data_IF_519910245564
#
_entry.id   IF_519910245564
#
_cell.length_a   1.000
_cell.length_b   1.000
_cell.length_c   1.000
_cell.angle_alpha   90.00
_cell.angle_beta   90.00
_cell.angle_gamma   90.00
#
_symmetry.space_group_name_H-M   'P 1'
#
loop_
_entity.id
_entity.type
_entity.pdbx_description
1 polymer ?
#
# COMPACT_ATOMS: atom_id res chain seq x y z
N UNK A 1 19.94 -1.40 46.43
CA UNK A 1 20.18 -0.67 45.14
C UNK A 1 19.30 -1.43 44.32
N UNK A 2 18.10 -0.80 43.93
CA UNK A 2 17.87 -1.10 42.72
C UNK A 2 18.37 -0.15 41.94
N UNK A 3 18.03 -1.26 40.36
CA UNK A 3 18.40 -1.05 39.30
C UNK A 3 16.97 -0.19 38.78
N UNK A 4 17.42 1.05 37.74
CA UNK A 4 16.13 1.93 37.22
C UNK A 4 15.98 0.78 36.33
N UNK A 5 14.58 0.35 36.45
CA UNK A 5 13.64 -0.61 35.20
C UNK A 5 14.31 0.66 34.07
N UNK A 6 14.94 0.77 32.74
CA UNK A 6 15.13 1.50 31.83
C UNK A 6 13.47 1.59 31.00
N UNK A 7 13.42 2.48 30.16
CA UNK A 7 11.87 2.54 29.59
C UNK A 7 11.96 1.13 28.71
N UNK A 8 11.11 0.69 29.11
CA UNK A 8 10.27 -0.38 28.03
C UNK A 8 10.61 0.03 26.91
N UNK A 9 11.31 -0.24 25.54
CA UNK A 9 10.88 0.26 24.12
C UNK A 9 9.64 0.30 24.15
N UNK A 10 8.76 0.79 23.62
CA UNK A 10 7.29 0.93 23.41
C UNK A 10 7.62 -0.13 21.55
N UNK A 11 7.12 -1.10 21.58
CA UNK A 11 6.70 -2.15 20.47
C UNK A 11 6.40 -1.32 19.52
N UNK A 12 7.03 -0.79 18.41
CA UNK A 12 6.61 -0.74 16.95
C UNK A 12 4.99 -1.03 16.22
N UNK A 13 4.54 -0.95 16.46
CA UNK A 13 3.11 -1.00 16.09
C UNK A 13 3.00 -1.80 14.58
N UNK A 14 1.98 -2.67 14.44
CA UNK A 14 1.93 -3.36 13.35
C UNK A 14 1.19 -2.01 12.65
N UNK A 15 1.59 -2.44 11.36
CA UNK A 15 1.58 -1.13 9.77
C UNK A 15 0.67 -1.70 8.56
N UNK A 16 0.41 -0.90 7.80
CA UNK A 16 -0.08 -1.55 6.18
C UNK A 16 0.82 -0.09 5.24
N UNK A 17 1.39 -0.23 4.36
CA UNK A 17 1.79 0.43 3.75
C UNK A 17 0.69 0.28 2.72
N UNK A 18 -0.76 0.94 2.36
CA UNK A 18 -1.72 1.00 1.22
C UNK A 18 -1.32 1.45 0.17
N UNK A 19 -1.41 0.87 -0.51
CA UNK A 19 -1.18 1.43 -2.47
C UNK A 19 -2.48 1.71 -3.01
N UNK A 20 -2.29 2.80 -4.02
CA UNK A 20 -2.83 3.54 -4.09
C UNK A 20 -4.50 3.17 -4.89
N UNK A 21 -4.38 1.80 -5.39
CA UNK A 21 -5.18 1.41 -5.87
C UNK A 21 -6.40 0.68 -5.06
N UNK A 22 -6.20 0.62 -4.05
CA UNK A 22 -7.17 0.52 -2.39
C UNK A 22 -7.80 1.69 -2.35
N UNK A 23 -6.94 2.83 -2.55
CA UNK A 23 -7.65 4.14 -2.35
C UNK A 23 -8.56 4.24 -2.99
N UNK A 24 -8.70 3.89 -3.94
CA UNK A 24 -8.95 4.27 -5.38
C UNK A 24 -10.36 3.60 -5.23
N UNK A 25 -10.13 2.13 -5.02
CA UNK A 25 -11.41 1.01 -5.16
C UNK A 25 -12.36 1.19 -3.98
N UNK A 26 -12.07 1.85 -2.71
CA UNK A 26 -12.34 2.16 -1.68
C UNK A 26 -13.79 3.22 -1.87
N UNK A 27 -12.84 4.42 -2.39
CA UNK A 27 -13.49 5.34 -3.02
C UNK A 27 -14.70 5.19 -3.85
N UNK A 28 -14.62 4.29 -4.95
CA UNK A 28 -15.26 4.34 -5.99
C UNK A 28 -16.61 3.31 -5.19
N UNK A 29 -16.46 3.01 -3.75
CA UNK A 29 -17.76 2.28 -3.11
C UNK A 29 -18.62 3.41 -2.65
N UNK A 30 -17.50 4.27 -2.08
CA UNK A 30 -18.18 5.30 -1.06
C UNK A 30 -19.30 6.30 -1.91
N UNK A 31 -20.76 6.43 -1.52
CA UNK A 31 -21.78 7.15 -1.83
C UNK A 31 -21.48 8.42 -1.52
N UNK A 32 -20.61 9.12 -0.83
CA UNK A 32 -19.76 10.56 -0.19
C UNK A 32 -18.71 10.71 -1.11
N UNK A 33 -18.14 9.95 -1.57
CA UNK A 33 -16.90 10.75 -2.45
C UNK A 33 -17.44 11.06 -3.79
N UNK A 34 -16.40 11.85 -4.18
CA UNK A 34 -17.26 12.56 -5.64
C UNK A 34 -16.03 11.50 -6.98
N UNK A 35 -15.28 10.66 -6.42
CA UNK A 35 -14.35 9.72 -7.26
C UNK A 35 -15.58 8.69 -8.01
N UNK A 36 -15.04 8.48 -9.51
CA UNK A 36 -16.15 8.51 -10.26
C UNK A 36 -15.86 6.89 -10.07
N UNK A 37 -16.43 5.64 -10.21
CA UNK A 37 -17.27 4.33 -10.35
C UNK A 37 -15.94 3.65 -11.31
N UNK A 38 -16.00 4.47 -12.77
CA UNK A 38 -15.40 4.19 -13.92
C UNK A 38 -13.94 4.45 -14.13
N UNK A 39 -13.31 5.13 -12.76
CA UNK A 39 -12.01 5.45 -12.80
C UNK A 39 -11.12 4.54 -11.53
N UNK A 40 -11.99 3.13 -11.50
CA UNK A 40 -11.57 1.88 -10.97
C UNK A 40 -11.60 0.58 -12.15
N UNK A 41 -10.66 -0.10 -12.06
CA UNK A 41 -10.34 -1.48 -13.29
C UNK A 41 -11.54 -2.55 -12.35
N UNK A 42 -12.24 -2.10 -10.96
CA UNK A 42 -13.13 -3.32 -10.23
C UNK A 42 -14.72 -2.86 -10.57
N UNK A 43 -15.26 -3.59 -11.57
CA UNK A 43 -16.41 -3.58 -11.91
C UNK A 43 -17.53 -4.24 -10.97
N UNK A 44 -17.53 -4.89 -10.20
CA UNK A 44 -17.92 -5.67 -9.51
C UNK A 44 -18.25 -4.74 -8.16
N UNK A 45 -19.63 -4.89 -7.49
CA UNK A 45 -19.90 -3.55 -6.58
C UNK A 45 -19.46 -3.85 -5.30
N UNK A 46 -20.07 -5.39 -5.31
CA UNK A 46 -19.46 -6.60 -4.18
C UNK A 46 -18.25 -6.08 -3.79
N UNK A 47 -17.41 -6.65 -4.71
CA UNK A 47 -15.85 -6.78 -4.80
C UNK A 47 -15.18 -5.21 -4.16
N UNK A 48 -15.62 -4.31 -4.60
CA UNK A 48 -15.44 -2.70 -4.35
C UNK A 48 -16.23 -2.58 -2.84
N UNK A 49 -17.50 -2.86 -2.32
CA UNK A 49 -17.61 -3.13 -0.83
C UNK A 49 -16.71 -3.71 -0.12
N UNK A 50 -15.89 -4.98 -0.63
CA UNK A 50 -15.14 -6.21 0.47
C UNK A 50 -13.57 -4.93 0.70
N UNK A 51 -13.71 -4.20 -0.11
CA UNK A 51 -12.16 -2.90 -0.17
C UNK A 51 -12.50 -2.01 0.42
N UNK A 52 -13.75 -1.05 0.53
CA UNK A 52 -14.09 -0.04 1.25
C UNK A 52 -14.25 -0.23 2.82
N UNK A 53 -14.63 -2.05 2.97
CA UNK A 53 -15.23 -2.66 4.48
C UNK A 53 -13.64 -2.63 4.84
N UNK A 54 -12.84 -2.91 4.21
CA UNK A 54 -11.38 -3.34 4.97
C UNK A 54 -10.92 -1.99 5.07
N UNK A 55 -10.79 -0.53 4.06
CA UNK A 55 -10.77 0.29 4.64
C UNK A 55 -11.17 1.20 5.69
N UNK A 56 -12.20 0.88 5.94
CA UNK A 56 -13.14 1.52 7.21
C UNK A 56 -12.30 0.73 8.04
N UNK A 57 -12.47 -0.32 8.35
CA UNK A 57 -11.60 -1.20 9.14
C UNK A 57 -10.52 -0.80 9.80
N UNK A 58 -9.42 -0.54 9.05
CA UNK A 58 -7.99 0.10 8.88
C UNK A 58 -7.97 1.12 9.22
N UNK A 59 -9.19 1.94 8.94
CA UNK A 59 -8.94 3.21 9.58
C UNK A 59 -9.78 3.64 11.25
N UNK A 60 -11.00 2.57 11.51
CA UNK A 60 -11.24 2.61 12.88
C UNK A 60 -10.20 1.69 13.71
N UNK A 61 -9.07 0.94 13.55
CA UNK A 61 -8.38 0.37 14.43
C UNK A 61 -6.47 0.96 14.56
N UNK A 62 -6.95 1.93 15.80
CA UNK A 62 -5.58 2.67 16.28
C UNK A 62 -4.23 2.13 16.98
N UNK A 63 -4.43 0.41 16.31
CA UNK A 63 -3.56 -0.46 16.34
C UNK A 63 -2.77 -0.49 15.05
N UNK A 64 -3.20 -0.37 13.91
CA UNK A 64 -3.06 -0.74 12.25
C UNK A 64 -2.29 0.94 12.01
N UNK A 65 -1.25 0.91 11.95
CA UNK A 65 -0.69 2.16 11.26
C UNK A 65 -0.26 2.30 10.01
N UNK A 66 -0.51 3.69 9.36
CA UNK A 66 -0.27 3.60 7.90
C UNK A 66 1.61 3.73 7.80
N UNK A 67 1.82 2.98 6.67
CA UNK A 67 2.99 3.58 6.59
C UNK A 67 3.40 4.74 5.64
N UNK A 68 4.12 6.04 5.90
CA UNK A 68 4.42 7.37 4.67
C UNK A 68 5.86 7.35 4.93
N UNK A 69 6.45 7.91 3.84
CA UNK A 69 7.66 8.63 4.02
C UNK A 69 7.60 10.21 4.37
N UNK A 70 8.48 10.53 4.77
CA UNK A 70 8.86 11.74 5.71
C UNK A 70 9.00 12.44 3.91
N UNK A 71 9.33 12.08 3.23
CA UNK A 71 9.50 13.19 1.57
C UNK A 71 8.13 13.51 0.78
N UNK A 72 7.22 12.46 1.50
CA UNK A 72 6.00 12.84 0.76
C UNK A 72 6.11 12.32 -0.71
N UNK A 73 6.97 11.01 -0.63
CA UNK A 73 6.28 10.34 -2.18
C UNK A 73 5.74 9.94 -2.10
N UNK A 74 4.99 9.14 -1.12
CA UNK A 74 4.22 8.41 -0.95
C UNK A 74 2.18 8.67 -1.40
N UNK A 75 2.19 9.76 -0.28
CA UNK A 75 1.13 11.30 -0.03
C UNK A 75 1.17 11.52 -1.50
N UNK A 76 2.35 12.07 -2.08
CA UNK A 76 2.20 12.62 -3.39
C UNK A 76 1.68 11.44 -4.73
N UNK A 77 1.79 10.19 -4.31
CA UNK A 77 0.84 9.53 -5.45
C UNK A 77 -0.68 9.19 -5.26
N UNK A 78 -1.01 9.02 -3.84
CA UNK A 78 -2.16 9.61 -3.25
C UNK A 78 -3.21 10.66 -3.92
N UNK A 79 -2.38 11.70 -3.90
CA UNK A 79 -3.02 13.28 -4.39
C UNK A 79 -2.87 12.97 -5.82
N UNK A 80 -1.85 12.64 -6.23
CA UNK A 80 -1.76 12.68 -8.10
C UNK A 80 -3.60 11.82 -8.76
N UNK A 81 -4.22 11.04 -7.55
CA UNK A 81 -5.20 9.90 -8.30
C UNK A 81 -6.15 10.34 -7.74
N UNK A 82 -6.27 10.71 -6.47
CA UNK A 82 -7.78 11.11 -5.10
C UNK A 82 -7.85 12.84 -5.56
N UNK A 83 -8.63 13.35 -5.09
CA UNK A 83 -8.82 14.74 -4.78
C UNK A 83 -9.24 14.32 -3.34
N UNK A 84 -8.86 15.69 -2.59
CA UNK A 84 -9.04 15.96 -1.08
C UNK A 84 -10.33 15.66 -0.37
N UNK A 85 -11.17 15.05 -1.42
CA UNK A 85 -12.98 14.81 -0.87
C UNK A 85 -13.09 13.37 -0.79
N UNK A 86 -12.12 12.88 -1.89
CA UNK A 86 -12.19 11.29 -2.19
C UNK A 86 -11.93 10.47 -0.34
N UNK A 87 -12.89 9.58 -0.19
CA UNK A 87 -12.86 8.45 0.90
C UNK A 87 -11.28 7.88 1.31
N UNK A 88 -10.87 7.62 0.42
CA UNK A 88 -9.73 7.29 0.59
C UNK A 88 -8.34 7.71 1.18
N UNK A 89 -8.52 9.31 0.52
CA UNK A 89 -7.66 10.49 0.47
C UNK A 89 -8.17 10.99 2.28
N UNK A 90 -9.16 10.92 3.15
CA UNK A 90 -9.59 11.74 4.01
C UNK A 90 -8.84 10.05 4.84
N UNK A 91 -9.28 9.14 4.60
CA UNK A 91 -8.56 7.89 5.10
C UNK A 91 -7.26 7.93 5.91
N UNK A 92 -6.46 8.50 4.95
CA UNK A 92 -4.96 8.65 5.00
C UNK A 92 -4.72 9.85 5.63
N UNK A 93 -5.31 11.03 5.72
CA UNK A 93 -5.35 12.11 6.25
C UNK A 93 -5.86 12.04 7.92
N UNK A 94 -7.15 11.28 8.05
CA UNK A 94 -6.86 10.83 9.60
C UNK A 94 -6.00 10.02 10.29
N UNK A 95 -5.72 8.92 9.38
CA UNK A 95 -4.25 7.86 10.36
C UNK A 95 -3.05 9.20 10.31
N UNK A 96 -2.90 10.00 9.65
CA UNK A 96 -2.13 11.34 10.36
C UNK A 96 -2.45 11.94 10.95
N UNK A 97 -3.77 12.84 11.13
CA UNK A 97 -3.83 13.61 12.46
C UNK A 97 -4.17 12.66 13.53
N UNK A 98 -4.48 11.57 13.25
CA UNK A 98 -4.67 10.71 15.02
C UNK A 98 -3.27 10.19 15.21
N UNK A 99 -2.45 10.49 14.77
CA UNK A 99 -0.70 10.20 14.70
C UNK A 99 -0.42 8.68 14.80
N UNK A 100 -1.43 7.99 14.35
CA UNK A 100 -1.22 6.64 13.97
C UNK A 100 -0.47 6.21 11.95
N UNK A 101 0.92 6.83 12.19
CA UNK A 101 1.74 6.70 11.19
C UNK A 101 2.87 6.15 11.55
N UNK A 102 3.34 5.00 10.92
CA UNK A 102 4.97 4.71 10.62
C UNK A 102 5.48 5.21 9.49
N UNK A 103 6.71 6.66 10.11
CA UNK A 103 7.13 7.65 9.20
C UNK A 103 8.48 6.84 8.64
N UNK A 104 8.98 6.85 7.63
CA UNK A 104 10.06 6.11 7.33
C UNK A 104 10.75 7.41 6.24
N UNK A 105 12.01 6.73 5.71
CA UNK A 105 12.98 7.54 5.05
C UNK A 105 12.91 6.83 3.82
N UNK A 106 12.78 7.16 2.64
CA UNK A 106 12.94 6.57 1.04
C UNK A 106 14.11 7.45 0.61
N UNK A 107 14.93 6.39 0.19
CA UNK A 107 16.18 6.76 -0.44
C UNK A 107 15.83 7.24 -2.07
N UNK A 108 16.11 8.25 -2.78
CA UNK A 108 15.68 8.63 -3.80
C UNK A 108 17.17 8.63 -4.97
N UNK A 109 17.19 8.19 -6.26
CA UNK A 109 17.82 8.82 -6.88
C UNK A 109 18.37 9.89 -7.41
N UNK A 110 19.23 10.34 -8.57
CA UNK A 110 19.35 12.07 -8.75
C UNK A 110 18.13 12.01 -9.63
N UNK A 111 17.18 11.46 -10.23
CA UNK A 111 15.83 11.56 -10.83
C UNK A 111 14.57 11.58 -9.98
N UNK A 112 14.77 11.26 -8.50
CA UNK A 112 14.02 11.18 -7.56
C UNK A 112 13.25 9.80 -7.63
N UNK A 113 13.49 9.00 -8.34
CA UNK A 113 12.81 7.65 -8.49
C UNK A 113 13.55 7.00 -6.68
N UNK A 114 12.50 6.22 -6.43
CA UNK A 114 12.84 5.49 -5.13
C UNK A 114 13.85 4.30 -5.36
N UNK A 115 15.29 4.53 -4.84
CA UNK A 115 16.70 3.19 -4.45
C UNK A 115 15.82 2.14 -4.13
N UNK A 116 15.84 0.54 -4.68
CA UNK A 116 15.80 -0.18 -4.21
C UNK A 116 17.46 -0.98 -4.04
N UNK A 117 17.17 -2.22 -3.18
CA UNK A 117 18.35 -3.59 -3.76
C UNK A 117 18.39 -3.91 -5.30
N UNK A 118 19.42 -4.16 -5.44
CA UNK A 118 19.48 -4.30 -7.27
C UNK A 118 18.22 -6.13 -7.66
N UNK A 119 18.18 -7.10 -6.49
CA UNK A 119 17.77 -8.14 -6.51
C UNK A 119 16.28 -7.69 -6.94
N UNK A 120 15.57 -6.41 -6.03
CA UNK A 120 14.29 -6.29 -5.73
C UNK A 120 14.07 -5.00 -7.36
N UNK A 121 14.71 -3.88 -7.54
CA UNK A 121 14.62 -3.04 -8.77
C UNK A 121 14.88 -3.79 -9.85
N UNK A 122 15.12 -5.23 -10.52
CA UNK A 122 15.07 -5.38 -11.68
C UNK A 122 13.65 -6.00 -11.14
N UNK A 123 12.78 -7.04 -9.84
CA UNK A 123 11.88 -7.51 -9.98
C UNK A 123 10.26 -6.49 -10.26
N UNK A 124 10.63 -5.48 -9.17
CA UNK A 124 9.98 -4.30 -9.17
C UNK A 124 9.65 -2.82 -10.68
N UNK A 125 9.63 -3.05 -11.64
CA UNK A 125 10.03 -2.28 -12.59
C UNK A 125 9.45 -1.23 -13.26
N UNK A 126 8.27 -1.13 -12.56
CA UNK A 126 7.60 -0.02 -12.36
C UNK A 126 8.37 0.93 -11.11
N UNK A 127 8.86 2.33 -11.38
CA UNK A 127 9.33 3.19 -10.76
C UNK A 127 8.69 3.65 -9.85
N UNK A 128 7.11 3.96 -10.20
CA UNK A 128 5.90 4.49 -9.08
C UNK A 128 5.88 3.43 -8.07
N UNK A 129 5.86 1.94 -8.21
CA UNK A 129 5.68 1.26 -7.38
C UNK A 129 7.37 0.54 -6.40
N UNK A 130 8.12 1.55 -6.89
CA UNK A 130 9.47 1.36 -5.89
C UNK A 130 9.35 2.08 -4.79
N UNK A 131 8.70 3.07 -4.25
CA UNK A 131 8.26 3.83 -3.27
C UNK A 131 7.56 3.14 -2.58
N UNK A 132 6.53 2.50 -2.94
CA UNK A 132 5.73 1.97 -1.85
C UNK A 132 6.56 0.64 -1.66
N UNK A 133 7.64 -0.18 -2.23
CA UNK A 133 8.50 -1.08 -1.48
C UNK A 133 9.62 -0.29 -0.87
N UNK A 134 10.10 0.47 -0.86
CA UNK A 134 10.89 1.25 -0.02
C UNK A 134 10.47 1.66 0.93
N UNK A 135 9.37 2.00 1.22
CA UNK A 135 8.91 2.54 2.64
C UNK A 135 8.16 1.33 3.12
N UNK A 136 7.77 0.31 2.58
CA UNK A 136 7.25 -0.84 3.54
C UNK A 136 8.61 -1.72 4.07
N UNK A 137 9.77 -1.78 2.99
CA UNK A 137 11.06 -2.12 3.62
C UNK A 137 11.62 -1.47 4.80
N UNK A 138 11.62 -0.15 4.56
CA UNK A 138 12.13 0.79 5.83
C UNK A 138 10.86 1.05 6.61
N UNK A 139 9.86 0.64 7.27
CA UNK A 139 8.91 -0.16 8.04
C UNK A 139 9.58 -1.66 8.40
N UNK A 140 9.53 -2.18 7.88
CA UNK A 140 10.45 -3.71 8.51
C UNK A 140 11.55 -3.21 9.20
N UNK A 141 12.26 -2.61 8.97
CA UNK A 141 13.71 -2.55 9.16
C UNK A 141 13.86 -1.68 10.60
N UNK A 142 12.97 -0.85 10.92
CA UNK A 142 12.28 -0.13 12.02
C UNK A 142 11.98 -1.07 13.01
N UNK A 143 11.10 -2.66 13.02
CA UNK A 143 10.44 -3.37 13.63
C UNK A 143 9.06 -3.59 13.38
N UNK A 144 8.62 -2.80 12.34
CA UNK A 144 7.03 -2.93 12.56
C UNK A 144 6.87 -4.51 11.79
N UNK A 145 5.46 -4.77 11.78
CA UNK A 145 5.29 -6.41 11.25
C UNK A 145 4.33 -5.37 9.83
N UNK A 146 4.92 -4.60 9.26
CA UNK A 146 4.72 -3.81 7.95
C UNK A 146 4.20 -5.71 6.41
N UNK A 147 2.43 -4.61 6.04
CA UNK A 147 2.33 -5.77 4.68
C UNK A 147 2.03 -4.36 3.87
N UNK A 148 2.48 -4.53 2.81
CA UNK A 148 1.94 -3.91 1.84
C UNK A 148 0.20 -4.19 0.94
N UNK A 149 -1.09 -3.81 0.74
CA UNK A 149 -2.20 -4.02 1.01
C UNK A 149 -2.05 -3.52 -0.93
N UNK A 150 -3.15 -4.45 -1.14
CA UNK A 150 -3.17 -4.22 -2.91
C UNK A 150 -4.47 -4.78 -2.82
N UNK A 151 -5.59 -4.01 -4.21
CA UNK A 151 -6.72 -4.36 -3.77
C UNK A 151 -6.64 -4.93 -5.76
N UNK A 152 -6.00 -4.43 -6.67
CA UNK A 152 -6.55 -4.18 -8.17
C UNK A 152 -5.34 -4.63 -9.28
N UNK A 153 -4.34 -3.95 -8.55
CA UNK A 153 -3.16 -4.15 -9.19
C UNK A 153 -2.61 -5.90 -9.39
N UNK A 154 -2.21 -6.36 -10.60
CA UNK A 154 -1.76 -7.43 -11.12
C UNK A 154 -0.06 -7.59 -10.81
N UNK A 155 0.48 -6.45 -10.86
CA UNK A 155 2.06 -6.05 -11.22
C UNK A 155 2.49 -7.04 -10.06
N UNK A 156 1.65 -6.82 -8.72
CA UNK A 156 2.02 -7.07 -7.41
C UNK A 156 2.49 -8.90 -7.10
N UNK A 157 1.76 -9.77 -8.21
CA UNK A 157 1.86 -11.09 -8.52
C UNK A 157 2.72 -11.32 -8.71
N UNK A 158 3.80 -10.66 -9.78
CA UNK A 158 4.55 -11.01 -10.25
C UNK A 158 5.90 -10.69 -9.64
N UNK A 159 6.04 -9.79 -8.86
CA UNK A 159 6.71 -9.62 -7.80
C UNK A 159 6.63 -9.90 -6.54
N UNK A 160 5.66 -10.80 -5.94
CA UNK A 160 5.20 -11.37 -4.80
C UNK A 160 6.44 -12.15 -3.92
N UNK A 161 7.13 -13.04 -5.15
CA UNK A 161 8.39 -14.03 -4.77
C UNK A 161 9.34 -13.57 -4.41
N UNK A 162 9.64 -12.34 -4.91
CA UNK A 162 10.90 -11.68 -4.63
C UNK A 162 10.82 -10.75 -3.57
N UNK A 163 9.30 -9.85 -2.86
CA UNK A 163 9.05 -9.19 -1.73
C UNK A 163 9.18 -9.94 -0.68
N UNK A 164 8.84 -11.26 -0.98
CA UNK A 164 8.67 -12.73 0.60
C UNK A 164 10.04 -13.02 0.72
N UNK A 165 10.85 -12.99 -0.18
CA UNK A 165 11.73 -13.45 0.25
C UNK A 165 12.88 -12.35 0.67
N UNK A 166 12.39 -11.44 1.05
CA UNK A 166 12.88 -10.32 1.75
C UNK A 166 11.58 -9.73 2.92
N UNK A 167 11.29 -10.57 3.44
CA UNK A 167 10.09 -10.28 4.76
C UNK A 167 8.94 -9.47 4.41
N UNK A 168 8.55 -9.03 3.06
CA UNK A 168 7.94 -8.34 2.32
C UNK A 168 6.65 -8.90 2.04
N UNK A 169 5.07 -9.10 2.99
CA UNK A 169 4.10 -9.74 2.52
C UNK A 169 3.27 -8.70 1.73
N UNK A 170 2.81 -8.94 0.59
CA UNK A 170 1.38 -8.65 -0.17
C UNK A 170 -0.07 -8.89 0.36
N UNK A 171 -0.34 -8.27 0.74
CA UNK A 171 -1.97 -8.65 1.21
C UNK A 171 -3.13 -8.37 0.28
N UNK A 172 -3.06 -9.46 -0.70
CA UNK A 172 -4.20 -9.12 -1.64
C UNK A 172 -5.64 -9.07 -1.19
N UNK A 173 -6.23 -7.80 -1.37
CA UNK A 173 -7.55 -7.54 -1.16
C UNK A 173 -8.93 -8.37 -2.07
N UNK A 174 -8.69 -8.80 -2.95
CA UNK A 174 -9.22 -9.25 -3.73
C UNK A 174 -8.26 -10.39 -5.31
N UNK A 175 -8.17 -11.38 -3.67
CA UNK A 175 -6.77 -12.34 -4.37
C UNK A 175 -7.50 -12.85 -5.61
N UNK A 176 -8.81 -13.52 -5.85
CA UNK A 176 -9.28 -14.60 -6.44
C UNK A 176 -9.65 -13.79 -7.75
N UNK A 177 -10.13 -12.73 -7.68
CA UNK A 177 -10.36 -11.98 -8.79
C UNK A 177 -9.23 -11.34 -9.40
N UNK A 178 -7.82 -10.99 -8.73
CA UNK A 178 -6.29 -10.93 -9.45
C UNK A 178 -5.92 -11.65 -9.94
N UNK A 179 -5.71 -13.06 -9.55
CA UNK A 179 -4.99 -14.41 -10.38
C UNK A 179 -5.95 -14.62 -10.96
N UNK A 180 -7.55 -14.32 -11.31
CA UNK A 180 -7.86 -14.54 -12.83
C UNK A 180 -7.94 -13.23 -13.98
N UNK A 181 -7.62 -12.11 -13.11
CA UNK A 181 -7.35 -10.85 -14.03
C UNK A 181 -5.91 -11.34 -14.55
N UNK A 182 -4.55 -11.66 -13.93
CA UNK A 182 -3.38 -11.52 -14.31
C UNK A 182 -3.38 -13.01 -15.55
N UNK A 183 -3.82 -13.99 -15.17
CA UNK A 183 -4.31 -15.12 -15.82
C UNK A 183 -4.73 -14.51 -17.46
N UNK A 184 -6.11 -13.62 -17.54
CA UNK A 184 -6.56 -13.02 -18.78
C UNK A 184 -5.09 -12.27 -19.72
N UNK A 185 -4.67 -11.56 -18.42
CA UNK A 185 -3.21 -10.38 -19.46
C UNK A 185 -2.35 -11.35 -19.79
N UNK A 186 -1.83 -12.25 -18.83
CA UNK A 186 -0.34 -13.07 -19.33
C UNK A 186 -1.49 -14.43 -20.10
N UNK A 187 -2.18 -14.87 -20.76
CA UNK A 187 -2.97 -15.91 -21.58
C UNK A 187 -3.36 -15.28 -22.93
N UNK A 188 -3.32 -14.12 -22.80
CA UNK A 188 -3.40 -13.06 -24.33
C UNK A 188 -1.42 -12.75 -24.93
N UNK A 189 -0.83 -12.87 -24.33
CA UNK A 189 0.09 -12.54 -24.53
C UNK A 189 0.93 -13.85 -25.40
N UNK A 190 0.95 -14.90 -24.78
CA UNK A 190 1.18 -16.20 -25.10
C UNK A 190 0.80 -16.62 -26.77
N UNK A 191 -0.90 -16.43 -26.78
CA UNK A 191 -1.69 -16.09 -27.99
C UNK A 191 -0.72 -15.17 -29.34
N UNK A 192 0.09 -14.05 -28.97
CA UNK A 192 0.73 -13.17 -29.91
C UNK A 192 2.38 -13.77 -30.12
N UNK A 193 2.99 -14.53 -29.28
CA UNK A 193 4.61 -15.20 -29.46
C UNK A 193 4.29 -16.51 -29.83
#
# INVERSE_FOLDING_TARGET
MLEPSGPASAAVPASRLVDTNVLIVASAADAGSPFRQEGTPVDDAALRQRVFDWLEAFEADPARHAVLDAGWLVCGEYGHKLSEQDYGWLVMMHKIDRNEVVWVDVQSDADGNAVLPPALASAVTDLADRKMVAAALAALELGSSCKLTNASDTDWLDCQKALRAVGLEVENLLNDWLVARWHTKHGKKARYD
#
